data_IF_836639942279
#
_entry.id   IF_836639942279
#
_cell.length_a   1.000
_cell.length_b   1.000
_cell.length_c   1.000
_cell.angle_alpha   90.00
_cell.angle_beta   90.00
_cell.angle_gamma   90.00
#
_symmetry.space_group_name_H-M   'P 1'
#
loop_
_entity.id
_entity.type
_entity.pdbx_description
1 polymer ?
#
# COMPACT_ATOMS: atom_id res chain seq x y z
N UNK A 1 -15.93 -27.42 2.35
CA UNK A 1 -15.83 -27.51 0.98
C UNK A 1 -14.75 -28.60 0.75
N UNK A 2 -15.26 -30.03 0.20
CA UNK A 2 -13.93 -30.83 -0.23
C UNK A 2 -12.77 -29.67 -1.23
N UNK A 3 -11.49 -30.04 -1.43
CA UNK A 3 -10.46 -29.31 -1.46
C UNK A 3 -10.72 -28.95 -3.18
N UNK A 4 -11.33 -30.13 -4.00
CA UNK A 4 -11.99 -29.66 -5.57
C UNK A 4 -12.53 -29.26 -5.87
N UNK A 5 -13.53 -29.31 -5.21
CA UNK A 5 -14.75 -27.80 -4.82
C UNK A 5 -14.19 -26.49 -4.82
N UNK A 6 -13.03 -26.34 -3.64
CA UNK A 6 -12.70 -25.15 -3.82
C UNK A 6 -11.49 -24.62 -4.75
N UNK A 7 -10.82 -25.76 -5.52
CA UNK A 7 -10.14 -25.27 -6.52
C UNK A 7 -11.06 -24.77 -7.57
N UNK A 8 -12.32 -25.96 -8.34
CA UNK A 8 -12.91 -25.38 -8.98
C UNK A 8 -13.68 -24.12 -8.54
N UNK A 9 -14.12 -23.76 -7.35
CA UNK A 9 -14.54 -22.43 -6.78
C UNK A 9 -13.93 -21.16 -7.63
N UNK A 10 -12.32 -21.40 -6.92
CA UNK A 10 -12.07 -20.41 -7.43
C UNK A 10 -11.37 -20.22 -8.31
N UNK A 11 -11.13 -21.37 -9.72
CA UNK A 11 -10.92 -21.26 -11.11
C UNK A 11 -12.27 -20.80 -11.43
N UNK A 12 -13.39 -21.16 -11.11
CA UNK A 12 -14.80 -20.40 -11.60
C UNK A 12 -15.08 -18.76 -11.06
N UNK A 13 -14.14 -18.79 -10.03
CA UNK A 13 -14.25 -16.79 -9.98
C UNK A 13 -13.02 -16.07 -10.63
N UNK A 14 -11.50 -16.92 -10.40
CA UNK A 14 -10.91 -16.09 -11.85
C UNK A 14 -11.16 -15.90 -13.27
N UNK A 15 -12.16 -16.72 -14.00
CA UNK A 15 -12.75 -16.93 -15.23
C UNK A 15 -13.59 -16.04 -15.03
N UNK A 16 -14.53 -15.99 -14.34
CA UNK A 16 -15.33 -14.85 -14.03
C UNK A 16 -14.73 -13.55 -13.75
N UNK A 17 -13.42 -13.43 -13.31
CA UNK A 17 -12.81 -11.97 -12.99
C UNK A 17 -13.73 -11.01 -11.84
N UNK A 18 -14.06 -11.95 -10.84
CA UNK A 18 -14.86 -11.66 -9.96
C UNK A 18 -13.44 -12.26 -8.78
N UNK A 19 -12.56 -13.11 -9.04
CA UNK A 19 -11.16 -13.40 -8.26
C UNK A 19 -9.72 -12.71 -8.93
N UNK A 20 -9.37 -11.86 -8.71
CA UNK A 20 -8.16 -11.08 -9.56
C UNK A 20 -7.25 -12.38 -9.34
N UNK A 21 -6.71 -12.30 -10.74
CA UNK A 21 -5.47 -13.38 -11.12
C UNK A 21 -4.22 -13.31 -10.39
N UNK A 22 -3.49 -12.47 -9.32
CA UNK A 22 -2.71 -12.91 -8.29
C UNK A 22 -3.10 -12.88 -7.11
N UNK A 23 -4.40 -13.57 -6.74
CA UNK A 23 -5.05 -13.95 -5.80
C UNK A 23 -5.19 -14.92 -5.84
N UNK A 24 -5.95 -15.52 -7.27
CA UNK A 24 -6.29 -16.94 -7.07
C UNK A 24 -5.10 -17.59 -7.44
N UNK A 25 -3.93 -17.00 -8.21
CA UNK A 25 -2.97 -17.86 -8.35
C UNK A 25 -2.52 -18.34 -6.62
N UNK A 26 -2.24 -17.14 -5.72
CA UNK A 26 -1.74 -17.13 -4.18
C UNK A 26 -2.67 -18.39 -3.33
N UNK A 27 -3.96 -17.98 -3.83
CA UNK A 27 -4.80 -18.62 -3.40
C UNK A 27 -5.06 -20.59 -3.64
N UNK A 28 -4.77 -20.73 -5.00
CA UNK A 28 -4.19 -22.68 -6.03
C UNK A 28 -2.71 -22.55 -4.95
N UNK A 29 -2.07 -22.03 -5.10
CA UNK A 29 -0.33 -22.62 -4.57
C UNK A 29 -0.71 -22.71 -2.90
N UNK A 30 -1.02 -21.90 -2.12
CA UNK A 30 -1.32 -22.26 -0.99
C UNK A 30 -2.35 -23.78 -0.60
N UNK A 31 -3.26 -23.40 -1.44
CA UNK A 31 -4.50 -25.04 -1.82
C UNK A 31 -3.30 -26.29 -2.34
N UNK A 32 -2.80 -25.84 -3.15
CA UNK A 32 -1.12 -27.14 -3.77
C UNK A 32 -0.55 -27.75 -2.30
N UNK A 33 -0.25 -26.53 -1.82
CA UNK A 33 0.70 -27.06 0.25
C UNK A 33 0.09 -27.93 0.79
N UNK A 34 -1.31 -27.39 1.33
CA UNK A 34 -2.76 -28.34 2.29
C UNK A 34 -2.25 -29.92 2.09
N UNK A 35 -1.99 -30.89 3.22
CA UNK A 35 -2.30 -31.98 3.12
C UNK A 35 -3.57 -32.21 2.90
N UNK A 36 -3.94 -33.56 2.08
CA UNK A 36 -5.35 -34.04 1.66
C UNK A 36 -6.49 -34.25 2.90
N UNK A 37 -5.67 -34.25 4.19
CA UNK A 37 -6.84 -34.52 4.89
C UNK A 37 -7.26 -33.36 5.91
N UNK A 38 -6.72 -32.23 5.30
CA UNK A 38 -6.49 -30.49 6.08
C UNK A 38 -7.83 -29.87 5.52
N UNK A 39 -8.56 -29.88 6.57
CA UNK A 39 -10.15 -28.86 6.06
C UNK A 39 -9.62 -27.70 5.90
N UNK A 40 -10.10 -27.30 4.68
CA UNK A 40 -9.62 -25.91 3.87
C UNK A 40 -11.23 -24.94 4.23
N UNK A 41 -10.66 -23.90 4.86
CA UNK A 41 -12.01 -22.85 4.76
C UNK A 41 -11.30 -21.63 3.80
N UNK A 42 -12.66 -21.62 2.87
CA UNK A 42 -11.98 -21.01 1.52
C UNK A 42 -12.23 -19.63 2.01
N UNK A 43 -12.77 -19.04 3.45
CA UNK A 43 -12.76 -17.65 3.66
C UNK A 43 -11.34 -16.87 4.46
N UNK A 44 -10.37 -18.36 5.21
CA UNK A 44 -9.26 -18.09 5.55
C UNK A 44 -8.42 -17.79 4.37
N UNK A 45 -8.81 -18.90 3.20
CA UNK A 45 -7.42 -19.29 2.51
C UNK A 45 -7.74 -17.78 1.32
N UNK A 46 -8.59 -17.20 1.49
CA UNK A 46 -8.99 -15.72 0.54
C UNK A 46 -8.52 -14.44 1.29
N UNK A 47 -8.75 -14.31 2.89
CA UNK A 47 -8.00 -13.50 3.48
C UNK A 47 -6.52 -13.90 3.34
N UNK A 48 -6.22 -15.20 3.56
CA UNK A 48 -4.50 -14.92 3.31
C UNK A 48 -3.48 -15.50 2.32
N UNK A 49 -4.66 -14.69 1.15
CA UNK A 49 -3.98 -14.47 -0.52
C UNK A 49 -4.19 -13.33 -0.45
N UNK A 50 -4.90 -12.36 0.14
CA UNK A 50 -5.23 -10.88 -0.22
C UNK A 50 -4.42 -10.52 1.09
N UNK A 51 -3.98 -10.70 2.00
CA UNK A 51 -2.98 -10.47 2.63
C UNK A 51 -2.00 -10.70 3.19
N UNK A 52 -1.02 -10.22 2.91
CA UNK A 52 0.40 -10.93 2.84
C UNK A 52 1.31 -10.74 4.09
N UNK A 53 1.84 -11.69 4.78
CA UNK A 53 2.50 -11.25 5.32
C UNK A 53 3.60 -9.74 5.44
N UNK A 54 3.93 -9.53 6.02
CA UNK A 54 4.57 -7.67 6.13
C UNK A 54 5.42 -7.80 5.50
N UNK A 55 6.00 -7.46 4.62
CA UNK A 55 7.84 -7.89 4.10
C UNK A 55 9.05 -7.04 5.26
N UNK A 56 10.25 -7.42 5.06
CA UNK A 56 11.05 -7.34 5.94
C UNK A 56 11.62 -5.83 5.28
N UNK A 57 11.07 -5.45 4.29
CA UNK A 57 11.37 -4.20 3.65
C UNK A 57 9.75 -3.70 2.89
N UNK A 58 9.70 -2.27 3.38
CA UNK A 58 8.57 -2.06 2.65
C UNK A 58 9.21 -0.56 1.79
N UNK A 59 8.16 0.15 1.10
CA UNK A 59 7.97 1.23 0.29
C UNK A 59 7.56 2.63 0.60
N UNK A 60 7.73 3.80 0.88
CA UNK A 60 6.73 4.51 1.34
C UNK A 60 7.42 6.07 0.48
N UNK A 61 6.00 6.40 -0.58
CA UNK A 61 5.76 7.93 -1.75
C UNK A 61 5.66 8.63 -0.67
N UNK A 62 7.03 9.80 -0.73
CA UNK A 62 6.21 11.45 -0.45
C UNK A 62 7.13 12.37 -1.13
N UNK A 63 6.60 13.69 -1.08
CA UNK A 63 7.62 14.46 -2.16
C UNK A 63 8.90 14.93 -2.02
N UNK A 64 9.70 15.39 -3.11
CA UNK A 64 10.86 14.99 -2.79
C UNK A 64 10.91 16.96 -2.11
N UNK A 65 9.84 17.86 -1.86
CA UNK A 65 9.96 18.93 -0.46
C UNK A 65 9.74 18.26 0.70
N UNK A 66 9.93 17.52 0.99
CA UNK A 66 9.73 16.80 2.77
C UNK A 66 11.11 15.93 2.51
N UNK A 67 11.54 16.05 1.60
CA UNK A 67 13.01 14.84 1.60
C UNK A 67 14.32 15.17 3.05
N UNK A 68 14.10 16.97 3.24
CA UNK A 68 15.00 16.67 4.66
C UNK A 68 14.75 16.73 5.74
N UNK A 69 13.36 16.75 5.75
CA UNK A 69 12.26 16.65 7.09
C UNK A 69 11.89 14.77 7.07
N UNK A 70 11.99 14.40 6.30
CA UNK A 70 12.62 12.87 6.70
C UNK A 70 13.94 12.59 6.99
N UNK A 71 14.66 13.08 6.37
CA UNK A 71 16.10 12.30 7.05
C UNK A 71 16.33 12.79 8.36
N UNK A 72 15.73 14.24 8.70
CA UNK A 72 15.82 14.52 10.36
C UNK A 72 15.24 13.77 11.10
N UNK A 73 13.64 13.92 10.25
CA UNK A 73 13.18 13.20 11.96
C UNK A 73 12.04 11.66 11.70
N UNK A 74 12.89 10.89 10.29
CA UNK A 74 12.09 9.51 9.80
C UNK A 74 10.44 10.07 9.37
N UNK A 75 9.46 8.91 8.69
CA UNK A 75 8.61 9.38 8.65
C UNK A 75 7.66 9.70 9.80
N UNK A 76 6.95 10.48 9.25
CA UNK A 76 6.04 10.92 10.90
C UNK A 76 4.42 10.30 10.39
N UNK A 77 3.91 10.00 11.09
CA UNK A 77 2.50 9.02 11.23
C UNK A 77 1.62 10.29 10.94
N UNK A 78 0.68 10.11 9.76
CA UNK A 78 -0.15 11.62 9.14
C UNK A 78 -1.17 11.20 9.25
N UNK A 79 -2.20 11.95 9.35
CA UNK A 79 -3.91 11.77 9.26
C UNK A 79 -4.08 12.24 8.17
N UNK A 80 -4.63 11.13 7.47
CA UNK A 80 -5.22 10.86 5.86
C UNK A 80 -6.19 12.15 5.61
N UNK A 81 -6.94 12.44 6.69
CA UNK A 81 -8.33 13.33 6.60
C UNK A 81 -7.16 14.97 6.49
N UNK A 82 -6.06 14.96 6.92
CA UNK A 82 -5.11 16.51 7.03
C UNK A 82 -4.61 16.23 5.62
N UNK A 83 -5.52 17.25 4.40
CA UNK A 83 -4.73 17.27 3.55
C UNK A 83 -5.02 16.70 2.10
N UNK A 84 -4.24 16.53 1.59
CA UNK A 84 -4.67 16.03 -0.33
C UNK A 84 -5.35 14.84 -0.26
N UNK A 85 -5.84 14.20 0.69
CA UNK A 85 -5.74 12.76 0.61
C UNK A 85 -7.88 12.78 1.57
N UNK A 86 -7.99 14.36 2.03
CA UNK A 86 -9.30 14.36 2.73
C UNK A 86 -10.67 13.63 1.93
N UNK A 87 -10.22 14.03 0.53
CA UNK A 87 -11.39 14.01 -0.35
C UNK A 87 -11.79 12.86 -0.93
N UNK A 88 -10.82 11.22 -0.76
CA UNK A 88 -11.03 10.53 -1.73
C UNK A 88 -11.10 9.30 -0.56
N UNK A 89 -11.28 7.91 -0.65
CA UNK A 89 -11.01 6.91 -0.10
C UNK A 89 -10.10 6.78 0.73
N UNK A 90 -8.98 7.04 0.49
CA UNK A 90 -7.79 7.15 1.15
C UNK A 90 -7.55 7.80 2.73
N UNK A 91 -8.75 8.81 2.38
CA UNK A 91 -9.30 9.67 3.99
C UNK A 91 -9.58 8.99 4.82
N UNK A 92 -10.15 8.24 4.89
CA UNK A 92 -10.89 7.58 5.93
C UNK A 92 -9.61 6.07 6.52
N UNK A 93 -8.70 6.35 6.04
CA UNK A 93 -7.33 5.19 6.58
C UNK A 93 -7.18 5.56 7.93
N UNK A 94 -6.65 4.84 8.56
CA UNK A 94 -6.24 5.36 10.06
C UNK A 94 -5.24 6.09 10.10
N UNK A 95 -4.66 7.22 11.12
CA UNK A 95 -3.62 7.82 11.55
C UNK A 95 -2.37 6.76 10.95
N UNK A 96 -1.02 7.35 10.46
CA UNK A 96 -0.48 6.14 10.34
C UNK A 96 0.67 6.48 9.24
N UNK A 97 1.67 5.72 9.17
CA UNK A 97 2.98 5.56 8.03
C UNK A 97 2.27 4.37 7.08
N UNK A 98 1.82 4.76 5.95
CA UNK A 98 1.76 3.61 5.09
C UNK A 98 2.67 3.71 3.91
N UNK A 99 2.77 1.85 3.59
CA UNK A 99 3.80 1.22 2.61
C UNK A 99 3.68 0.65 1.97
N UNK A 100 3.98 0.33 0.77
CA UNK A 100 3.36 -0.72 -0.19
C UNK A 100 4.67 -1.70 -0.23
N UNK A 101 4.20 -2.92 -0.29
CA UNK A 101 5.63 -3.69 -1.14
C UNK A 101 6.48 -3.73 -1.63
N UNK A 102 6.25 -2.85 -3.00
CA UNK A 102 6.84 -2.45 -4.26
C UNK A 102 7.02 -1.05 -4.17
N UNK A 103 7.86 -0.58 -5.05
CA UNK A 103 8.54 1.02 -4.42
C UNK A 103 7.74 1.17 -6.04
N UNK A 104 7.37 2.87 -5.88
CA UNK A 104 6.07 3.43 -6.60
C UNK A 104 7.19 3.88 -7.65
N UNK A 105 7.39 3.22 -8.33
CA UNK A 105 8.67 3.95 -9.63
C UNK A 105 7.44 4.45 -10.77
N UNK A 106 5.88 4.52 -10.89
CA UNK A 106 4.78 4.71 -11.99
C UNK A 106 4.33 5.94 -10.84
N UNK A 107 4.83 6.05 -9.99
CA UNK A 107 3.73 7.31 -8.74
C UNK A 107 2.56 7.05 -8.98
N UNK A 108 2.10 5.94 -8.50
CA UNK A 108 0.65 5.43 -8.12
C UNK A 108 0.13 6.55 -6.60
N UNK A 109 0.96 6.27 -5.90
CA UNK A 109 0.67 7.35 -4.67
C UNK A 109 1.23 8.54 -4.74
N UNK A 110 2.24 8.76 -5.72
CA UNK A 110 2.69 10.14 -6.02
C UNK A 110 1.82 11.44 -6.02
N UNK A 111 0.70 10.99 -6.38
CA UNK A 111 -0.40 11.50 -7.11
C UNK A 111 -0.41 13.27 -8.02
N UNK A 112 0.01 13.98 -7.72
CA UNK A 112 -0.02 15.28 -7.75
C UNK A 112 1.75 15.90 -7.84
N UNK A 113 2.10 15.28 -7.31
CA UNK A 113 3.86 15.56 -7.34
C UNK A 113 4.84 15.37 -8.43
N UNK A 114 5.07 16.78 -8.93
CA UNK A 114 6.22 16.66 -10.25
C UNK A 114 6.73 15.54 -9.66
N UNK A 115 7.72 15.63 -8.30
CA UNK A 115 8.67 14.56 -8.30
C UNK A 115 8.57 14.13 -6.85
N UNK A 116 8.47 12.50 -7.13
CA UNK A 116 8.60 12.03 -5.59
C UNK A 116 9.92 11.32 -5.85
N UNK A 117 9.92 11.04 -4.06
CA UNK A 117 11.28 10.10 -3.34
C UNK A 117 10.35 8.87 -3.02
N UNK A 118 11.03 7.94 -2.98
CA UNK A 118 10.55 6.34 -2.73
C UNK A 118 11.63 6.15 -1.81
N UNK A 119 11.00 5.73 -0.28
CA UNK A 119 11.65 5.48 0.88
C UNK A 119 11.58 4.24 1.15
N UNK A 120 13.12 3.30 1.24
CA UNK A 120 12.90 1.93 1.44
C UNK A 120 13.07 1.75 3.16
N UNK A 121 11.64 1.33 3.59
CA UNK A 121 11.65 1.29 5.34
C UNK A 121 12.11 -0.42 5.59
N UNK A 122 12.68 -0.35 6.60
CA UNK A 122 12.93 -1.45 7.91
C UNK A 122 11.78 -1.95 8.31
N UNK A 123 11.62 -2.85 7.98
CA UNK A 123 9.93 -3.06 8.80
C UNK A 123 10.12 -4.33 9.97
N UNK A 124 11.47 -4.80 9.87
CA UNK A 124 12.17 -6.06 10.19
C UNK A 124 12.52 -5.84 12.07
N UNK A 125 12.58 -4.58 12.14
CA UNK A 125 13.20 -3.85 13.10
C UNK A 125 12.74 -2.74 14.33
N UNK A 126 11.57 -3.08 13.47
CA UNK A 126 9.87 -2.31 14.14
C UNK A 126 9.00 -3.71 14.93
N UNK A 127 8.10 -3.24 15.83
CA UNK A 127 7.33 -4.18 16.41
C UNK A 127 6.29 -4.49 15.25
N UNK A 128 6.33 -5.75 14.56
CA UNK A 128 5.11 -6.30 13.72
C UNK A 128 3.70 -6.00 14.50
N UNK A 129 3.35 -5.88 15.65
CA UNK A 129 2.11 -5.95 16.12
C UNK A 129 1.31 -4.55 16.07
N UNK A 130 2.39 -3.54 15.97
CA UNK A 130 1.96 -2.31 15.15
C UNK A 130 1.65 -1.86 13.88
N UNK A 131 1.68 -2.82 13.58
CA UNK A 131 1.28 -2.87 11.84
C UNK A 131 0.12 -3.09 11.51
N UNK A 132 -0.79 -2.92 10.58
CA UNK A 132 -2.23 -3.28 10.31
C UNK A 132 -1.87 -3.26 8.64
N UNK A 133 -2.59 -4.29 8.35
CA UNK A 133 -3.03 -4.76 6.59
C UNK A 133 -4.31 -2.59 6.36
N UNK A 134 -3.58 -2.16 5.68
CA UNK A 134 -4.67 -1.41 5.01
C UNK A 134 -5.52 -2.35 4.22
N UNK A 135 -6.97 -2.20 4.82
CA UNK A 135 -7.89 -3.04 4.46
C UNK A 135 -8.67 -2.24 2.99
N UNK A 136 -8.52 -1.12 2.90
CA UNK A 136 -8.90 -0.02 1.76
C UNK A 136 -8.16 -0.66 0.35
N UNK A 137 -6.93 -0.22 0.41
CA UNK A 137 -5.77 -0.19 -0.34
C UNK A 137 -5.60 -1.94 -0.86
N UNK A 138 -6.17 -2.66 0.09
CA UNK A 138 -5.15 -3.94 0.56
C UNK A 138 -5.57 -4.54 -0.68
N UNK A 139 -6.33 -5.39 -1.51
CA UNK A 139 -6.76 -6.03 -2.36
C UNK A 139 -5.41 -4.97 -3.89
N UNK A 140 -5.24 -4.28 -3.53
CA UNK A 140 -4.64 -3.17 -4.67
C UNK A 140 -3.21 -3.03 -4.87
N UNK A 141 -2.69 -3.05 -3.70
CA UNK A 141 -1.78 -2.88 -3.43
C UNK A 141 -0.85 -3.71 -2.50
N UNK A 142 -1.01 -4.42 -2.11
CA UNK A 142 -0.25 -5.00 -0.37
C UNK A 142 0.15 -3.94 0.02
N UNK A 143 -0.73 -3.40 0.96
CA UNK A 143 -0.44 -1.94 1.74
C UNK A 143 -0.63 -2.20 2.99
N UNK A 144 0.79 -1.67 4.26
CA UNK A 144 0.36 -1.81 5.46
C UNK A 144 0.28 -0.33 5.91
N UNK A 145 0.19 -0.01 7.38
CA UNK A 145 -0.06 1.30 7.94
C UNK A 145 0.28 0.99 8.90
N UNK A 146 1.48 2.23 9.89
CA UNK A 146 2.13 1.72 10.79
C UNK A 146 1.75 2.94 11.94
N UNK A 147 1.01 2.18 13.30
CA UNK A 147 0.40 3.62 14.06
C UNK A 147 1.03 4.15 14.46
N UNK A 148 2.34 4.46 14.08
CA UNK A 148 3.85 5.48 15.01
C UNK A 148 4.40 5.92 13.95
N UNK A 149 5.21 7.01 14.03
CA UNK A 149 6.26 7.19 13.34
C UNK A 149 7.29 6.12 13.13
N UNK A 150 7.58 6.20 11.95
CA UNK A 150 9.36 5.26 11.46
C UNK A 150 10.36 6.04 11.82
N UNK A 151 11.60 5.92 12.67
CA UNK A 151 12.62 6.44 12.99
C UNK A 151 13.29 6.92 11.53
N UNK A 152 13.94 7.71 11.36
CA UNK A 152 15.56 8.20 10.58
C UNK A 152 16.47 6.98 10.38
N UNK A 153 16.44 6.30 11.18
CA UNK A 153 17.64 5.18 11.25
C UNK A 153 17.04 3.81 10.23
N UNK A 154 15.95 3.99 10.45
CA UNK A 154 15.06 3.07 9.61
C UNK A 154 15.00 3.16 8.41
N UNK A 155 15.08 4.16 7.54
CA UNK A 155 14.65 4.31 6.24
C UNK A 155 15.60 4.72 5.66
N UNK A 156 15.44 4.28 3.88
CA UNK A 156 16.79 4.88 3.26
C UNK A 156 15.74 5.43 2.28
N UNK A 157 17.15 6.56 1.26
CA UNK A 157 16.50 7.01 0.57
C UNK A 157 16.72 5.78 -0.85
N UNK A 158 15.71 4.93 -1.46
CA UNK A 158 16.00 4.22 -2.68
C UNK A 158 15.81 5.31 -3.64
N UNK A 159 15.08 5.71 -3.85
CA UNK A 159 15.47 6.46 -5.24
C UNK A 159 14.26 8.00 -5.65
N UNK A 160 14.76 8.76 -6.40
CA UNK A 160 13.45 9.91 -6.70
C UNK A 160 13.08 9.47 -8.13
N UNK A 161 12.06 9.91 -8.47
CA UNK A 161 11.24 9.67 -9.52
C UNK A 161 10.77 11.46 -10.10
N UNK A 162 10.49 11.56 -11.24
CA UNK A 162 9.59 12.48 -12.18
C UNK A 162 8.36 12.26 -12.41
N UNK A 163 8.00 12.80 -12.36
CA UNK A 163 6.25 12.56 -13.52
C UNK A 163 6.05 12.84 -15.04
N UNK A 164 7.36 13.17 -15.14
CA UNK A 164 7.80 13.18 -17.07
C UNK A 164 7.83 12.19 -17.26
N UNK A 165 8.45 11.07 -16.81
CA UNK A 165 9.25 9.73 -16.92
C UNK A 165 8.10 8.77 -16.59
N UNK A 166 6.56 9.26 -15.91
CA UNK A 166 5.75 8.29 -15.89
C UNK A 166 4.01 8.78 -16.72
N UNK A 167 3.84 8.04 -17.37
CA UNK A 167 3.20 8.05 -18.63
C UNK A 167 1.40 8.52 -17.65
N UNK A 168 1.29 7.57 -16.42
CA UNK A 168 0.13 7.05 -15.76
C UNK A 168 -0.02 8.74 -15.22
N UNK A 169 0.51 9.42 -14.80
CA UNK A 169 0.48 10.22 -13.70
C UNK A 169 -0.52 11.52 -14.69
N UNK A 170 -1.46 11.20 -15.36
CA UNK A 170 -2.39 12.14 -15.67
C UNK A 170 -3.88 12.38 -14.21
N UNK A 171 -2.81 13.56 -13.94
CA UNK A 171 -3.24 14.75 -12.83
C UNK A 171 -5.08 14.63 -13.60
N UNK A 172 -5.58 13.79 -12.78
CA UNK A 172 -7.34 14.23 -12.95
C UNK A 172 -7.40 15.57 -12.47
N UNK A 173 -8.82 16.36 -12.78
CA UNK A 173 -8.87 17.76 -12.56
C UNK A 173 -9.09 17.83 -10.99
N UNK A 174 -8.51 16.82 -10.50
CA UNK A 174 -8.98 17.08 -8.87
C UNK A 174 -7.75 18.00 -7.81
N UNK A 175 -6.50 17.80 -8.17
CA UNK A 175 -5.24 18.53 -7.84
C UNK A 175 -5.53 20.23 -8.43
N UNK A 176 -5.60 21.17 -9.19
CA UNK A 176 -5.68 22.17 -9.51
C UNK A 176 -6.93 23.28 -8.75
N UNK A 177 -7.46 22.41 -7.40
CA UNK A 177 -8.35 23.39 -6.63
C UNK A 177 -7.49 24.02 -5.85
N UNK A 178 -6.39 23.16 -4.72
CA UNK A 178 -5.90 23.34 -3.36
C UNK A 178 -4.37 24.02 -3.43
N UNK A 179 -4.08 24.23 -4.61
CA UNK A 179 -3.34 25.34 -4.77
C UNK A 179 -3.01 26.63 -4.53
N UNK A 180 -4.31 26.95 -4.58
CA UNK A 180 -4.61 28.59 -4.48
C UNK A 180 -5.47 28.91 -3.17
N UNK A 181 -5.17 28.50 -2.15
CA UNK A 181 -6.05 29.50 -0.77
C UNK A 181 -4.46 29.28 0.61
N UNK A 182 -3.94 30.26 0.52
CA UNK A 182 -2.92 30.47 1.58
C UNK A 182 -2.58 31.97 1.29
N UNK A 183 -4.01 32.79 1.76
CA UNK A 183 -3.54 34.81 1.81
C UNK A 183 -2.74 34.28 3.24
N UNK A 184 -2.02 35.09 3.63
CA UNK A 184 -1.40 35.24 4.93
C UNK A 184 -1.99 36.58 5.31
N UNK A 185 -3.11 36.45 6.43
CA UNK A 185 -3.27 37.58 7.24
C UNK A 185 -2.48 38.17 8.29
N UNK A 186 -2.75 39.65 7.97
CA UNK A 186 -1.92 40.44 8.54
C UNK A 186 -2.46 41.65 8.28
#
# INVERSE_FOLDING_TARGET
MDRDAIRRHIEFKRSGRELREEVAVRMLSQLGRLRDDEKVDYAVLLESAMFLPLPRRCYHTAPVAVRDLIRQHGLLAGDPRAGTWSDVGAGFGPVGVYVGAVPDEIGRWAHCYPEWDIWEVDTSALDEASWSHDRLNGPWADAWVLHSNVPAKRITLWGTRDASDSPSIQCGNQCRRGAGAASPGG
#
